data_IF_959474536085
#
_entry.id   IF_959474536085
#
_cell.length_a   1.000
_cell.length_b   1.000
_cell.length_c   1.000
_cell.angle_alpha   90.00
_cell.angle_beta   90.00
_cell.angle_gamma   90.00
#
_symmetry.space_group_name_H-M   'P 1'
#
loop_
_entity.id
_entity.type
_entity.pdbx_description
1 polymer ?
#
# COMPACT_ATOMS: atom_id res chain seq x y z
N UNK A 1 6.95 -9.19 -2.96
CA UNK A 1 7.08 -7.96 -3.15
C UNK A 1 5.83 -7.53 -3.75
N UNK A 2 4.88 -7.55 -2.63
CA UNK A 2 3.77 -7.04 -2.96
C UNK A 2 2.86 -5.14 -3.06
N UNK A 3 3.93 -4.25 -2.97
CA UNK A 3 3.69 -2.49 -2.91
C UNK A 3 4.40 -2.38 -4.16
N UNK A 4 3.53 -1.97 -5.32
CA UNK A 4 4.10 -1.66 -6.30
C UNK A 4 3.75 0.12 -6.65
N UNK A 5 3.31 0.78 -5.75
CA UNK A 5 2.63 2.18 -5.90
C UNK A 5 3.81 2.74 -5.35
N UNK A 6 4.17 3.90 -5.65
CA UNK A 6 5.32 5.00 -5.22
C UNK A 6 6.52 4.29 -4.66
N UNK A 7 7.01 3.33 -5.36
CA UNK A 7 7.97 2.89 -5.12
C UNK A 7 9.22 2.67 -6.26
N UNK A 8 10.12 3.32 -6.19
CA UNK A 8 11.41 2.43 -7.37
C UNK A 8 11.48 1.57 -8.18
N UNK A 9 11.95 1.29 -9.53
CA UNK A 9 11.53 0.45 -10.30
C UNK A 9 10.18 -0.63 -10.18
N UNK A 10 9.69 0.39 -9.39
CA UNK A 10 8.05 -0.60 -9.45
C UNK A 10 7.20 0.28 -10.64
N UNK A 11 6.01 -0.31 -11.10
CA UNK A 11 5.08 0.46 -12.05
C UNK A 11 3.90 -0.43 -12.12
N UNK A 12 2.56 0.29 -12.21
CA UNK A 12 1.32 -0.06 -12.43
C UNK A 12 1.27 -1.82 -13.23
N UNK A 13 1.94 -2.10 -14.50
CA UNK A 13 2.28 -2.76 -15.26
C UNK A 13 2.51 -4.10 -14.16
N UNK A 14 3.92 -4.07 -13.16
CA UNK A 14 4.30 -5.07 -12.09
C UNK A 14 3.42 -5.49 -11.27
N UNK A 15 2.20 -4.44 -10.36
CA UNK A 15 1.32 -4.69 -9.83
C UNK A 15 -0.03 -5.60 -10.70
N UNK A 16 0.14 -5.44 -12.15
CA UNK A 16 -0.97 -6.37 -12.68
C UNK A 16 -0.67 -7.45 -13.32
N UNK A 17 1.09 -7.73 -13.75
CA UNK A 17 1.24 -8.97 -13.69
C UNK A 17 1.34 -9.63 -12.44
N UNK A 18 1.70 -9.63 -10.96
CA UNK A 18 1.67 -9.91 -10.15
C UNK A 18 -0.17 -10.49 -9.72
N UNK A 19 -0.73 -9.82 -10.13
CA UNK A 19 -2.46 -10.11 -9.64
C UNK A 19 -2.33 -11.24 -10.43
N UNK A 20 -2.16 -11.78 -12.20
CA UNK A 20 -2.37 -12.15 -12.80
C UNK A 20 -1.24 -13.39 -12.93
N UNK A 21 -0.29 -13.31 -12.28
CA UNK A 21 0.20 -14.79 -12.24
C UNK A 21 -0.57 -15.43 -10.92
N UNK A 22 -0.80 -14.90 -9.99
CA UNK A 22 -1.31 -15.38 -8.79
C UNK A 22 -3.04 -16.05 -8.95
N UNK A 23 -2.99 -15.53 -9.70
CA UNK A 23 -4.55 -16.17 -10.47
C UNK A 23 -3.89 -17.35 -11.58
N UNK A 24 -3.09 -17.63 -12.66
CA UNK A 24 -2.60 -18.44 -13.11
C UNK A 24 -1.96 -19.72 -12.14
N UNK A 25 -1.36 -18.98 -11.17
CA UNK A 25 -0.97 -20.48 -10.13
C UNK A 25 -2.11 -20.95 -9.53
N UNK A 26 -2.89 -20.31 -9.28
CA UNK A 26 -4.23 -21.01 -8.35
C UNK A 26 -4.86 -21.49 -9.35
N UNK A 27 -5.15 -21.41 -10.64
CA UNK A 27 -6.22 -22.43 -11.79
C UNK A 27 -5.03 -23.53 -12.02
N UNK A 28 -3.59 -23.34 -12.40
CA UNK A 28 -2.79 -24.76 -12.60
C UNK A 28 -2.91 -25.52 -11.01
N UNK A 29 -3.02 -25.16 -10.08
CA UNK A 29 -3.13 -25.78 -8.60
C UNK A 29 -4.48 -26.36 -8.57
N UNK A 30 -5.55 -25.77 -9.48
CA UNK A 30 -7.11 -26.25 -8.95
C UNK A 30 -7.55 -25.80 -8.14
N UNK A 31 -7.13 -24.66 -7.58
CA UNK A 31 -7.70 -24.03 -6.47
C UNK A 31 -8.65 -22.93 -6.87
N UNK A 32 -9.36 -22.23 -5.60
CA UNK A 32 -10.47 -21.33 -6.00
C UNK A 32 -9.73 -20.47 -5.52
N UNK A 33 -10.10 -19.00 -6.46
CA UNK A 33 -9.23 -17.85 -6.61
C UNK A 33 -10.65 -16.80 -6.27
N UNK A 34 -10.21 -15.60 -5.31
CA UNK A 34 -10.92 -14.88 -5.03
C UNK A 34 -10.38 -13.20 -5.20
N UNK A 35 -10.34 -12.86 -6.14
CA UNK A 35 -9.81 -11.00 -5.59
C UNK A 35 -10.97 -9.76 -5.16
N UNK A 36 -10.26 -9.57 -4.22
CA UNK A 36 -11.15 -8.10 -3.70
C UNK A 36 -10.32 -6.85 -4.00
N UNK A 37 -10.89 -6.01 -4.67
CA UNK A 37 -10.02 -4.44 -5.30
C UNK A 37 -10.61 -3.58 -4.27
N UNK A 38 -10.28 -2.95 -3.04
CA UNK A 38 -10.73 -2.29 -2.42
C UNK A 38 -9.93 -0.62 -3.33
N UNK A 39 -10.88 0.12 -3.21
CA UNK A 39 -10.61 1.71 -3.41
C UNK A 39 -10.56 2.56 -2.22
N UNK A 40 -10.07 3.23 -1.40
CA UNK A 40 -10.05 4.18 -0.77
C UNK A 40 -10.51 5.78 -1.16
N UNK A 41 -11.78 6.31 -1.39
CA UNK A 41 -11.55 7.77 -1.59
C UNK A 41 -11.09 8.46 -0.63
N UNK A 42 -10.62 9.59 -1.05
CA UNK A 42 -9.87 10.67 -0.52
C UNK A 42 -8.79 10.07 0.69
N UNK A 43 -7.95 9.19 0.11
CA UNK A 43 -7.08 8.57 1.15
C UNK A 43 -5.83 9.44 1.87
N UNK A 44 -5.83 10.42 1.27
CA UNK A 44 -4.88 11.68 2.17
C UNK A 44 -5.67 12.15 3.19
N UNK A 45 -7.40 12.83 2.98
CA UNK A 45 -8.40 13.67 3.65
C UNK A 45 -8.52 12.34 5.04
N UNK A 46 -8.87 11.49 4.28
CA UNK A 46 -9.05 10.51 5.58
C UNK A 46 -7.97 10.02 6.16
N UNK A 47 -6.84 9.86 6.47
CA UNK A 47 -6.16 9.28 7.03
C UNK A 47 -5.71 9.95 8.58
N UNK A 48 -6.25 9.14 9.82
CA UNK A 48 -5.72 9.72 10.98
C UNK A 48 -4.18 10.07 11.05
N UNK A 49 -4.14 11.56 11.75
CA UNK A 49 -3.12 11.95 11.64
C UNK A 49 -2.31 11.50 13.11
N UNK A 50 -3.21 11.04 14.00
CA UNK A 50 -2.65 10.31 15.23
C UNK A 50 -1.92 9.29 14.90
N UNK A 51 -2.67 8.22 14.21
CA UNK A 51 -1.82 7.06 13.89
C UNK A 51 -0.68 7.43 13.12
N UNK A 52 -1.09 8.39 12.00
CA UNK A 52 -0.03 8.52 10.76
C UNK A 52 1.50 8.75 11.69
N UNK A 53 1.51 9.73 12.45
CA UNK A 53 2.63 10.55 13.46
C UNK A 53 3.40 8.69 14.12
N UNK A 54 2.49 8.53 14.82
CA UNK A 54 2.90 7.08 15.16
C UNK A 54 3.95 6.31 14.74
N UNK A 55 3.39 5.95 12.67
CA UNK A 55 3.67 5.42 12.59
C UNK A 55 4.88 6.15 11.90
N UNK A 56 5.47 7.56 11.22
CA UNK A 56 6.50 7.92 11.15
C UNK A 56 7.28 7.98 12.26
N UNK A 57 7.12 7.65 13.56
CA UNK A 57 8.09 7.89 14.52
C UNK A 57 8.99 6.70 14.73
N UNK A 58 7.76 5.53 14.16
CA UNK A 58 8.29 4.14 14.57
C UNK A 58 9.03 3.57 13.53
N UNK A 59 9.13 4.33 12.60
CA UNK A 59 10.33 3.73 11.28
C UNK A 59 11.53 5.04 11.29
N UNK A 60 11.68 5.92 11.91
CA UNK A 60 12.46 6.09 12.94
C UNK A 60 12.36 7.96 11.93
N UNK A 61 11.68 8.19 11.50
CA UNK A 61 11.41 9.90 11.41
C UNK A 61 11.74 10.90 12.19
N UNK A 62 12.53 12.15 11.89
CA UNK A 62 12.59 12.47 13.48
C UNK A 62 11.33 13.50 13.67
N UNK A 63 11.67 13.99 15.12
CA UNK A 63 10.54 14.70 15.36
C UNK A 63 9.98 15.75 14.68
N UNK A 64 10.57 16.40 14.62
CA UNK A 64 10.72 17.89 13.65
C UNK A 64 10.43 17.40 12.31
N UNK A 65 10.58 16.65 11.96
CA UNK A 65 9.26 16.32 10.41
C UNK A 65 8.38 15.55 10.73
N UNK A 66 8.11 14.94 12.09
CA UNK A 66 6.65 13.97 12.26
C UNK A 66 5.57 15.63 12.36
N UNK A 67 6.30 16.52 13.04
CA UNK A 67 5.66 17.53 13.65
C UNK A 67 4.95 18.60 12.29
N UNK A 68 5.75 18.52 11.14
CA UNK A 68 4.75 18.96 10.07
C UNK A 68 3.31 18.38 9.83
N UNK A 69 3.00 16.90 10.44
CA UNK A 69 1.71 16.09 10.21
C UNK A 69 0.73 16.46 11.73
N UNK A 70 1.27 17.77 12.63
CA UNK A 70 0.54 17.97 13.83
C UNK A 70 -0.43 18.80 13.75
N UNK A 71 -0.57 20.20 12.57
CA UNK A 71 -1.28 21.42 12.16
C UNK A 71 -1.72 21.07 11.31
N UNK A 72 -1.82 19.79 10.18
CA UNK A 72 -2.48 19.80 8.55
C UNK A 72 -4.01 19.81 8.61
#
# INVERSE_FOLDING_TARGET
MYQSGFRKKHSTITAAIKVLNDITEAIDKKQHCVSLFIDLSKAFDTVDHAILRQRLSSVGISEHAVAWFANS
#
